data_IF_726320689638
#
_entry.id   IF_726320689638
#
_cell.length_a   1.000
_cell.length_b   1.000
_cell.length_c   1.000
_cell.angle_alpha   90.00
_cell.angle_beta   90.00
_cell.angle_gamma   90.00
#
_symmetry.space_group_name_H-M   'P 1'
#
loop_
_entity.id
_entity.type
_entity.pdbx_description
1 polymer ?
#
# COMPACT_ATOMS: atom_id res chain seq x y z
N UNK A 1 46.80 27.20 -0.41
CA UNK A 1 45.28 26.64 0.27
C UNK A 1 44.76 26.35 -0.61
N UNK A 2 43.87 24.92 -0.91
CA UNK A 2 43.04 24.38 -2.58
C UNK A 2 42.18 24.93 -2.12
N UNK A 3 41.11 25.80 -3.19
CA UNK A 3 40.21 26.25 -3.32
C UNK A 3 39.00 25.52 -3.47
N UNK A 4 38.16 24.84 -2.77
CA UNK A 4 37.00 24.09 -2.81
C UNK A 4 36.04 24.79 -3.65
N UNK A 5 36.65 24.64 -4.99
CA UNK A 5 35.49 24.90 -5.53
C UNK A 5 34.21 24.25 -6.37
N UNK A 6 33.39 24.88 -5.45
CA UNK A 6 32.16 24.06 -5.94
C UNK A 6 31.34 24.25 -7.42
N UNK A 7 31.84 23.24 -8.16
CA UNK A 7 31.79 22.65 -9.65
C UNK A 7 30.21 23.26 -10.58
N UNK A 8 29.49 22.59 -9.66
CA UNK A 8 28.21 22.50 -9.56
C UNK A 8 27.27 23.93 -9.84
N UNK A 9 27.74 24.84 -8.41
CA UNK A 9 27.03 26.12 -8.24
C UNK A 9 27.72 26.75 -9.04
N UNK A 10 29.25 26.88 -9.34
CA UNK A 10 30.12 28.06 -10.38
C UNK A 10 29.55 27.44 -11.88
N UNK A 11 28.93 26.41 -12.42
CA UNK A 11 28.43 26.01 -13.57
C UNK A 11 27.06 27.14 -13.77
N UNK A 12 26.53 26.83 -12.88
CA UNK A 12 25.15 27.00 -12.41
C UNK A 12 24.75 28.73 -12.41
N UNK A 13 25.93 29.17 -11.76
CA UNK A 13 25.88 30.67 -11.69
C UNK A 13 26.66 31.04 -13.22
N UNK A 14 27.00 30.27 -14.13
CA UNK A 14 27.72 30.79 -15.01
C UNK A 14 26.68 30.80 -16.56
N UNK A 15 26.00 29.86 -16.22
CA UNK A 15 24.46 29.94 -17.54
C UNK A 15 23.53 29.88 -16.92
N UNK A 16 22.94 31.03 -16.30
CA UNK A 16 21.52 31.65 -15.96
C UNK A 16 20.82 31.56 -16.79
N UNK A 17 20.91 31.64 -18.40
CA UNK A 17 19.92 31.46 -18.95
C UNK A 17 19.71 29.91 -19.20
N UNK A 18 20.82 28.81 -18.94
CA UNK A 18 20.03 27.70 -19.32
C UNK A 18 19.46 26.98 -17.98
N UNK A 19 19.54 28.20 -16.86
CA UNK A 19 18.89 27.62 -15.45
C UNK A 19 17.49 27.97 -16.00
N UNK A 20 16.94 29.24 -16.51
CA UNK A 20 15.78 29.48 -16.36
C UNK A 20 14.87 28.55 -17.20
N UNK A 21 15.58 28.32 -18.74
CA UNK A 21 14.94 27.28 -19.26
C UNK A 21 14.43 25.99 -18.29
N UNK A 22 15.52 25.62 -17.83
CA UNK A 22 15.26 24.49 -16.94
C UNK A 22 14.18 24.67 -16.21
N UNK A 23 13.64 25.53 -15.31
CA UNK A 23 12.85 25.90 -14.19
C UNK A 23 11.43 25.81 -14.97
N UNK A 24 11.24 26.37 -16.27
CA UNK A 24 10.39 26.85 -16.95
C UNK A 24 9.72 25.33 -17.27
N UNK A 25 10.77 24.72 -17.79
CA UNK A 25 10.37 23.38 -18.27
C UNK A 25 9.90 22.71 -16.82
N UNK A 26 10.10 22.75 -15.97
CA UNK A 26 10.06 21.88 -15.00
C UNK A 26 8.65 22.32 -14.27
N UNK A 27 8.69 23.83 -14.08
CA UNK A 27 7.24 24.17 -14.03
C UNK A 27 6.00 24.19 -14.82
N UNK A 28 6.20 23.78 -15.94
CA UNK A 28 5.22 23.16 -16.95
C UNK A 28 4.86 21.71 -16.97
N UNK A 29 6.07 21.03 -16.74
CA UNK A 29 5.79 19.83 -16.55
C UNK A 29 5.24 19.07 -15.51
N UNK A 30 5.54 19.39 -14.02
CA UNK A 30 5.12 19.85 -12.57
C UNK A 30 3.14 20.41 -12.96
N UNK A 31 3.07 21.56 -13.87
CA UNK A 31 1.64 21.50 -14.07
C UNK A 31 1.03 20.34 -14.30
N UNK A 32 1.37 20.10 -15.36
CA UNK A 32 0.83 18.97 -16.20
C UNK A 32 1.01 17.68 -16.17
N UNK A 33 1.73 17.57 -14.75
CA UNK A 33 1.78 15.87 -13.41
C UNK A 33 0.90 16.53 -12.57
N UNK A 34 0.47 17.51 -12.43
CA UNK A 34 -0.45 18.07 -10.86
C UNK A 34 -1.89 17.83 -11.62
N UNK A 35 -2.11 18.46 -12.75
CA UNK A 35 -3.51 17.76 -13.73
C UNK A 35 -3.65 16.18 -14.13
N UNK A 36 -2.87 15.66 -14.41
CA UNK A 36 -2.51 14.20 -14.90
C UNK A 36 -2.67 13.25 -13.78
N UNK A 37 -2.40 13.57 -12.80
CA UNK A 37 -2.35 12.85 -11.24
C UNK A 37 -4.02 12.28 -11.12
N UNK A 38 -4.45 11.28 -11.01
CA UNK A 38 -5.79 10.88 -10.64
C UNK A 38 -5.78 10.69 -8.98
N UNK A 39 -6.91 11.90 -8.55
CA UNK A 39 -7.24 11.88 -7.29
C UNK A 39 -7.83 11.23 -6.53
N UNK A 40 -7.40 9.78 -6.36
CA UNK A 40 -8.38 8.92 -5.12
C UNK A 40 -8.95 9.21 -4.18
N UNK A 41 -10.15 9.90 -3.81
CA UNK A 41 -10.90 10.04 -3.05
C UNK A 41 -10.98 8.88 -1.73
N UNK A 42 -11.00 7.45 -1.81
CA UNK A 42 -11.08 6.63 -0.87
C UNK A 42 -9.47 5.56 -1.47
N UNK A 43 -9.04 5.99 -0.87
CA UNK A 43 -7.50 5.17 -0.94
C UNK A 43 -8.41 3.43 -0.98
N UNK A 44 -7.48 2.64 -1.39
CA UNK A 44 -8.05 1.09 -1.49
C UNK A 44 -7.09 0.64 -0.41
N UNK A 45 -7.95 0.35 1.22
CA UNK A 45 -7.57 0.11 2.05
C UNK A 45 -7.64 -1.72 2.01
N UNK A 46 -6.65 -2.27 1.43
CA UNK A 46 -6.56 -3.58 1.89
C UNK A 46 -6.94 -4.59 3.47
N UNK A 47 -8.10 -4.57 3.47
CA UNK A 47 -8.12 -5.25 4.76
C UNK A 47 -8.02 -6.64 4.92
N UNK A 48 -6.71 -7.04 5.71
CA UNK A 48 -6.41 -8.42 5.40
C UNK A 48 -7.44 -9.29 6.32
N UNK A 49 -8.63 -9.53 5.51
CA UNK A 49 -9.37 -10.99 6.66
C UNK A 49 -10.33 -11.49 5.40
N UNK A 50 -10.60 -12.82 6.24
CA UNK A 50 -10.87 -14.04 5.22
C UNK A 50 -12.15 -14.23 5.64
N UNK A 51 -13.72 -14.42 4.77
CA UNK A 51 -14.52 -14.85 5.37
C UNK A 51 -15.03 -16.25 4.87
N UNK A 52 -14.40 -17.58 5.87
CA UNK A 52 -14.99 -19.12 5.30
C UNK A 52 -16.80 -19.20 6.22
N UNK A 53 -17.56 -19.25 5.36
CA UNK A 53 -18.76 -19.69 5.10
C UNK A 53 -19.26 -21.26 5.15
N UNK A 54 -19.03 -21.96 5.92
CA UNK A 54 -19.76 -23.31 5.85
C UNK A 54 -21.37 -23.72 5.91
N UNK A 55 -21.93 -24.09 4.98
CA UNK A 55 -23.22 -24.67 5.12
C UNK A 55 -23.55 -26.22 5.56
N UNK A 56 -24.27 -26.48 6.44
CA UNK A 56 -24.52 -27.78 6.80
C UNK A 56 -25.61 -27.56 7.19
N UNK A 57 -27.45 -27.59 6.70
CA UNK A 57 -28.57 -28.07 7.23
C UNK A 57 -28.77 -29.43 8.03
N UNK A 58 -28.95 -29.26 9.17
CA UNK A 58 -29.76 -30.30 9.93
C UNK A 58 -29.09 -30.94 10.34
N UNK A 59 -28.48 -30.24 10.99
CA UNK A 59 -26.78 -30.52 12.54
C UNK A 59 -27.23 -29.53 13.89
N UNK A 60 -27.35 -30.57 14.63
CA UNK A 60 -27.18 -29.41 15.82
C UNK A 60 -25.58 -28.42 15.82
N UNK A 61 -26.14 -27.45 16.22
CA UNK A 61 -24.72 -26.17 16.63
C UNK A 61 -23.69 -26.65 17.20
N UNK A 62 -24.05 -27.57 18.34
CA UNK A 62 -23.11 -28.73 19.25
C UNK A 62 -22.30 -29.31 18.23
N UNK A 63 -22.62 -30.24 17.40
CA UNK A 63 -21.84 -30.93 16.31
C UNK A 63 -21.48 -30.14 15.48
N UNK A 64 -21.99 -29.12 14.44
CA UNK A 64 -21.11 -28.65 13.68
C UNK A 64 -19.96 -27.64 14.34
N UNK A 65 -20.04 -27.09 15.77
CA UNK A 65 -18.80 -26.62 15.94
C UNK A 65 -17.35 -27.79 16.16
N UNK A 66 -18.09 -28.87 16.66
CA UNK A 66 -17.17 -29.71 17.08
C UNK A 66 -16.45 -30.60 15.59
N UNK A 67 -17.12 -31.01 14.83
CA UNK A 67 -16.97 -31.81 13.96
C UNK A 67 -16.32 -30.70 12.45
N UNK A 68 -16.71 -29.28 12.72
CA UNK A 68 -16.45 -28.81 11.40
C UNK A 68 -15.57 -27.76 11.84
N UNK A 69 -16.20 -26.07 12.74
CA UNK A 69 -15.81 -24.80 13.21
C UNK A 69 -13.97 -25.68 13.69
N UNK A 70 -14.13 -26.26 14.76
CA UNK A 70 -12.82 -26.61 15.42
C UNK A 70 -11.72 -27.49 14.52
N UNK A 71 -12.08 -27.60 13.60
CA UNK A 71 -11.39 -28.92 12.47
C UNK A 71 -10.77 -27.14 12.54
N UNK A 72 -11.47 -27.04 11.57
CA UNK A 72 -11.08 -25.66 10.62
C UNK A 72 -9.98 -24.77 11.36
N UNK A 73 -10.35 -23.69 12.90
CA UNK A 73 -9.86 -23.27 13.73
C UNK A 73 -8.13 -23.67 13.84
N UNK A 74 -8.48 -25.40 14.37
CA UNK A 74 -7.00 -25.85 14.61
C UNK A 74 -5.83 -26.01 13.06
N UNK A 75 -6.28 -25.64 12.18
CA UNK A 75 -5.52 -26.14 10.86
C UNK A 75 -5.14 -24.29 10.39
N UNK A 76 -6.19 -23.53 10.94
CA UNK A 76 -6.10 -22.30 10.64
C UNK A 76 -4.92 -21.89 11.32
N UNK A 77 -4.75 -22.10 12.28
CA UNK A 77 -3.54 -21.59 13.79
C UNK A 77 -2.28 -22.56 13.84
N UNK A 78 -2.32 -23.14 12.66
CA UNK A 78 -1.04 -23.13 12.44
C UNK A 78 -0.03 -22.32 11.11
N UNK A 79 -0.93 -21.88 10.13
CA UNK A 79 -0.35 -20.93 9.28
C UNK A 79 0.08 -19.38 10.49
N UNK A 80 1.18 -19.28 9.51
CA UNK A 80 2.59 -17.70 10.43
C UNK A 80 1.63 -16.82 9.75
N UNK A 81 1.43 -15.52 10.44
CA UNK A 81 0.64 -14.02 9.72
C UNK A 81 -0.86 -14.12 10.11
N UNK A 82 -1.70 -15.29 10.76
CA UNK A 82 -2.82 -14.95 11.64
C UNK A 82 -2.75 -14.63 12.93
N UNK A 83 -3.35 -13.01 13.44
CA UNK A 83 -3.44 -12.51 14.38
C UNK A 83 -4.85 -13.02 15.03
N UNK A 84 -6.18 -13.21 14.65
CA UNK A 84 -7.21 -13.33 15.03
C UNK A 84 -8.20 -14.12 14.00
N UNK A 85 -8.57 -15.35 14.88
CA UNK A 85 -9.69 -16.28 14.48
C UNK A 85 -11.02 -16.13 15.26
N UNK A 86 -12.48 -16.03 14.56
CA UNK A 86 -13.68 -15.49 15.46
C UNK A 86 -14.50 -16.80 14.49
N UNK A 87 -14.72 -17.71 15.18
CA UNK A 87 -16.00 -18.74 14.46
C UNK A 87 -17.29 -18.15 15.19
N UNK A 88 -18.17 -18.43 14.29
CA UNK A 88 -19.90 -18.36 15.08
C UNK A 88 -20.40 -19.32 14.31
N UNK A 89 -21.24 -20.37 15.10
CA UNK A 89 -21.62 -21.55 14.48
C UNK A 89 -22.91 -22.03 15.57
#
# INVERSE_FOLDING_TARGET
>A
MKKIEFKLTNLSVANRTTIYIFIVILVIFGFMQYDATPKEKFPEIVFPYFMVSTLHPGTSPVDMENLITRRIEKHLKGIDGIKHISSNS
#
